data_IF_640561124664
#
_entry.id   IF_640561124664
#
_cell.length_a   1.000
_cell.length_b   1.000
_cell.length_c   1.000
_cell.angle_alpha   90.00
_cell.angle_beta   90.00
_cell.angle_gamma   90.00
#
_symmetry.space_group_name_H-M   'P 1'
#
loop_
_entity.id
_entity.type
_entity.pdbx_description
1 polymer ?
#
# COMPACT_ATOMS: atom_id res chain seq x y z
N UNK A 1 -10.26 18.79 8.00
CA UNK A 1 -9.53 18.88 6.40
C UNK A 1 -10.91 19.51 6.15
N UNK A 2 -11.74 20.73 5.45
CA UNK A 2 -12.32 21.15 4.77
C UNK A 2 -11.98 20.35 3.05
N UNK A 3 -11.15 20.75 2.85
CA UNK A 3 -10.71 20.11 1.14
C UNK A 3 -10.76 18.73 1.15
N UNK A 4 -10.68 17.71 1.96
CA UNK A 4 -11.07 16.40 2.05
C UNK A 4 -12.36 16.13 2.13
N UNK A 5 -13.59 17.19 2.42
CA UNK A 5 -14.90 16.32 3.35
C UNK A 5 -15.33 16.04 2.73
N UNK A 6 -14.96 16.07 1.55
CA UNK A 6 -16.00 14.69 0.01
C UNK A 6 -15.29 13.57 0.35
N UNK A 7 -14.77 13.25 0.94
CA UNK A 7 -13.52 12.00 0.71
C UNK A 7 -12.24 11.91 -0.30
N UNK A 8 -11.42 10.92 -0.14
CA UNK A 8 -10.04 11.11 -0.94
C UNK A 8 -9.50 9.70 -1.34
N UNK A 9 -8.87 9.64 -2.25
CA UNK A 9 -8.05 8.56 -2.99
C UNK A 9 -6.41 8.67 -2.05
N UNK A 10 -6.22 7.23 -1.84
CA UNK A 10 -4.72 6.98 -1.34
C UNK A 10 -4.17 6.26 -2.75
N UNK A 11 -3.10 6.40 -3.21
CA UNK A 11 -1.85 5.47 -3.82
C UNK A 11 -0.69 4.95 -3.48
N UNK A 12 -0.09 4.29 -2.67
CA UNK A 12 0.56 3.50 -1.90
C UNK A 12 1.46 3.20 -2.61
N UNK A 13 3.08 3.68 -2.28
CA UNK A 13 3.90 2.78 -3.13
C UNK A 13 5.10 1.76 -2.18
N UNK A 14 5.31 0.45 -2.44
CA UNK A 14 6.21 0.29 -1.41
C UNK A 14 5.94 0.38 0.13
N UNK A 15 6.65 0.42 1.47
CA UNK A 15 6.44 0.82 2.57
C UNK A 15 5.41 1.99 2.85
N UNK A 16 5.10 2.83 1.70
CA UNK A 16 4.23 3.95 1.82
C UNK A 16 2.93 3.53 1.76
N UNK A 17 2.09 2.19 1.87
CA UNK A 17 1.58 1.56 2.05
C UNK A 17 1.01 0.80 3.27
N UNK A 18 1.95 0.39 4.13
CA UNK A 18 1.14 0.70 5.47
C UNK A 18 1.23 1.87 6.40
N UNK A 19 1.86 2.87 5.45
CA UNK A 19 1.39 4.27 6.38
C UNK A 19 -0.06 4.52 5.99
N UNK A 20 -0.10 4.54 4.21
CA UNK A 20 -1.61 4.48 4.14
C UNK A 20 -2.03 3.92 4.52
N UNK A 21 -2.46 2.52 4.95
CA UNK A 21 -2.85 1.74 5.52
C UNK A 21 -3.19 2.10 7.33
N UNK A 22 -1.99 3.16 8.10
CA UNK A 22 -2.53 3.62 9.13
C UNK A 22 -3.41 4.77 9.20
N UNK A 23 -2.97 5.43 8.13
CA UNK A 23 -4.53 6.58 7.63
C UNK A 23 -5.87 6.14 7.86
N UNK A 24 -5.81 4.60 6.75
CA UNK A 24 -7.14 4.40 6.78
C UNK A 24 -7.63 4.04 8.02
N UNK A 25 -6.95 2.85 9.24
CA UNK A 25 -7.17 2.14 10.44
C UNK A 25 -7.38 3.11 11.57
N UNK A 26 -6.41 4.18 11.73
CA UNK A 26 -5.85 4.30 13.00
C UNK A 26 -6.80 5.68 12.79
N UNK A 27 -7.25 6.14 12.25
CA UNK A 27 -7.80 7.53 11.74
C UNK A 27 -9.59 8.13 12.02
N UNK A 28 -9.65 7.26 13.28
CA UNK A 28 -11.51 7.73 13.37
C UNK A 28 -11.61 8.95 13.23
N UNK A 29 -13.02 9.06 12.62
CA UNK A 29 -13.83 10.48 12.30
C UNK A 29 -12.79 11.52 11.53
N UNK A 30 -11.42 10.85 10.55
CA UNK A 30 -10.73 11.45 9.45
C UNK A 30 -11.79 11.73 8.08
N UNK A 31 -11.76 12.62 7.19
CA UNK A 31 -12.00 12.25 6.29
C UNK A 31 -12.45 11.47 5.23
N UNK A 32 -12.99 10.42 4.89
CA UNK A 32 -13.17 9.23 3.87
C UNK A 32 -12.37 8.81 3.02
N UNK A 33 -11.87 7.78 3.43
CA UNK A 33 -10.77 7.17 1.79
C UNK A 33 -11.74 6.45 1.27
N UNK A 34 -11.94 6.81 -0.34
CA UNK A 34 -12.67 6.44 -0.96
C UNK A 34 -12.35 4.58 -1.51
N UNK A 35 -11.06 5.23 -2.50
CA UNK A 35 -10.34 4.13 -2.70
C UNK A 35 -8.90 3.63 -2.89
N UNK A 36 -8.42 2.74 -2.07
CA UNK A 36 -6.52 2.99 -1.89
C UNK A 36 -6.24 1.90 -2.99
N UNK A 37 -5.89 2.35 -3.71
CA UNK A 37 -4.66 1.19 -4.72
C UNK A 37 -3.07 1.36 -4.20
N UNK A 38 -3.24 0.29 -3.65
CA UNK A 38 -1.59 -0.31 -3.29
C UNK A 38 -0.87 -0.73 -4.55
N UNK A 39 0.64 -0.33 -4.85
CA UNK A 39 1.38 -1.31 -5.43
C UNK A 39 2.81 -1.33 -4.74
N UNK A 40 3.06 -2.99 -4.76
CA UNK A 40 3.66 -3.81 -4.15
C UNK A 40 3.87 -3.14 -2.29
N UNK A 41 3.10 -3.55 -1.63
CA UNK A 41 2.71 -3.59 -0.52
C UNK A 41 3.24 -4.39 0.68
N UNK A 42 4.16 -3.89 1.82
CA UNK A 42 4.73 -4.95 2.24
C UNK A 42 3.22 -5.50 3.52
N UNK A 43 2.00 -5.75 3.21
CA UNK A 43 1.11 -5.88 4.07
C UNK A 43 1.21 -7.23 5.05
N UNK A 44 1.42 -7.87 4.58
CA UNK A 44 1.59 -9.11 5.83
C UNK A 44 3.22 -8.80 5.96
N UNK A 45 3.86 -7.77 5.89
CA UNK A 45 5.03 -8.26 6.30
C UNK A 45 6.50 -8.70 5.24
N UNK A 46 7.26 -8.15 5.70
CA UNK A 46 8.24 -8.77 4.68
C UNK A 46 9.80 -10.04 5.50
N UNK A 47 9.79 -11.63 5.13
CA UNK A 47 10.58 -12.00 5.85
C UNK A 47 12.12 -11.97 6.03
N UNK A 48 12.67 -11.10 4.93
CA UNK A 48 13.98 -10.82 4.93
C UNK A 48 14.18 -9.41 4.90
N UNK A 49 15.65 -8.86 5.53
CA UNK A 49 15.76 -8.04 5.73
C UNK A 49 16.19 -7.99 4.16
N UNK A 50 16.04 -6.90 3.35
CA UNK A 50 16.20 -6.05 2.03
C UNK A 50 17.76 -6.53 1.45
N UNK A 51 17.93 -7.49 1.18
CA UNK A 51 19.22 -8.07 0.76
C UNK A 51 20.16 -7.00 -0.36
N UNK A 52 21.09 -7.00 -0.14
CA UNK A 52 21.55 -6.20 -0.21
C UNK A 52 22.62 -5.57 -2.13
N UNK A 53 22.40 -4.61 -2.60
CA UNK A 53 23.60 -4.57 -3.95
C UNK A 53 24.20 -3.07 -3.59
N UNK A 54 24.28 -2.17 -4.00
CA UNK A 54 24.49 -0.92 -3.53
C UNK A 54 23.60 0.26 -3.36
N UNK A 55 23.46 1.10 -1.92
CA UNK A 55 22.84 2.33 -1.98
C UNK A 55 21.75 2.47 -0.49
N UNK A 56 20.42 2.95 -0.30
CA UNK A 56 19.89 3.00 1.15
C UNK A 56 19.33 1.80 1.47
N UNK A 57 19.26 0.50 0.61
CA UNK A 57 19.22 -0.93 1.20
C UNK A 57 20.27 -1.33 1.90
N UNK A 58 21.73 -1.13 1.37
CA UNK A 58 22.89 -0.92 1.79
C UNK A 58 22.78 -0.82 3.77
N UNK A 59 22.04 0.43 3.84
CA UNK A 59 22.55 0.82 5.19
C UNK A 59 21.79 0.29 6.24
N UNK A 60 20.33 0.43 5.45
CA UNK A 60 18.95 -0.61 6.47
C UNK A 60 19.57 -2.06 6.60
N UNK A 61 19.73 -2.65 5.51
CA UNK A 61 20.45 -4.09 5.73
C UNK A 61 21.68 -4.43 7.08
N UNK A 62 22.35 -3.39 7.01
CA UNK A 62 23.44 -3.84 7.93
C UNK A 62 23.51 -2.77 9.31
N UNK A 63 22.10 -1.93 9.41
CA UNK A 63 21.60 -1.65 10.73
C UNK A 63 21.03 -2.56 11.24
N UNK A 64 20.00 -3.73 10.12
CA UNK A 64 18.95 -4.43 10.89
C UNK A 64 19.68 -5.70 11.40
N UNK A 65 21.28 -5.95 10.82
CA UNK A 65 21.87 -7.06 11.15
C UNK A 65 22.34 -7.00 12.02
N UNK A 66 23.37 -5.44 12.18
CA UNK A 66 24.05 -5.37 13.50
C UNK A 66 23.19 -5.53 14.75
N UNK A 67 21.71 -5.38 14.95
CA UNK A 67 21.46 -4.26 15.87
C UNK A 67 20.21 -4.81 16.84
N UNK A 68 19.84 -6.13 16.53
CA UNK A 68 18.45 -7.10 16.80
C UNK A 68 17.16 -5.99 16.37
N UNK A 69 16.75 -6.43 15.13
CA UNK A 69 15.56 -5.82 14.71
C UNK A 69 14.45 -5.11 15.71
N UNK A 70 14.41 -6.32 16.85
CA UNK A 70 13.28 -6.07 17.78
C UNK A 70 13.46 -5.12 19.11
N UNK A 71 15.19 -4.59 19.13
CA UNK A 71 15.28 -4.21 19.96
C UNK A 71 14.89 -2.70 20.05
N UNK A 72 14.44 -2.01 21.08
CA UNK A 72 13.40 -0.84 21.26
C UNK A 72 14.01 0.34 20.27
N UNK A 73 15.23 0.92 20.55
CA UNK A 73 16.20 1.45 19.58
C UNK A 73 15.82 1.50 18.41
N UNK A 74 15.75 0.36 17.90
CA UNK A 74 15.67 -0.02 15.92
C UNK A 74 14.27 0.20 15.47
N UNK A 75 13.29 -0.57 16.94
CA UNK A 75 11.95 -0.13 16.34
C UNK A 75 10.86 1.66 16.23
N UNK A 76 11.95 2.17 16.85
CA UNK A 76 12.17 3.65 16.78
C UNK A 76 12.51 4.27 16.34
N UNK A 77 13.81 4.10 15.44
CA UNK A 77 14.75 5.02 14.60
C UNK A 77 14.40 4.15 13.38
N UNK A 78 14.25 3.32 12.87
CA UNK A 78 14.30 2.34 11.39
C UNK A 78 13.16 2.16 11.01
N UNK A 79 12.46 2.54 10.10
CA UNK A 79 10.77 2.37 10.21
C UNK A 79 10.85 1.04 9.58
N UNK A 80 11.57 0.68 8.25
CA UNK A 80 11.64 -1.40 8.19
C UNK A 80 11.39 -1.87 8.84
N UNK A 81 12.03 -1.67 10.17
CA UNK A 81 11.48 -2.49 11.28
C UNK A 81 10.66 -2.73 12.05
N UNK A 82 9.39 -2.12 11.58
CA UNK A 82 8.46 -1.97 11.93
C UNK A 82 7.29 -2.38 11.00
N UNK A 83 7.81 -3.50 9.87
CA UNK A 83 7.45 -4.79 9.50
C UNK A 83 8.08 -5.74 9.12
N UNK A 84 9.20 -5.97 9.44
CA UNK A 84 10.21 -7.26 9.68
C UNK A 84 9.46 -8.67 10.40
N UNK A 85 9.17 -9.25 9.55
CA UNK A 85 8.40 -10.27 10.22
C UNK A 85 8.93 -11.42 9.81
N UNK A 86 9.19 -12.56 10.66
CA UNK A 86 10.85 -13.56 10.59
C UNK A 86 9.53 -14.89 10.85
N UNK A 87 9.32 -15.57 10.25
CA UNK A 87 8.38 -16.92 10.02
C UNK A 87 9.05 -17.55 11.28
N UNK A 88 10.24 -17.91 11.21
CA UNK A 88 11.05 -18.52 12.38
C UNK A 88 11.49 -17.95 13.78
N UNK A 89 10.76 -16.59 14.12
CA UNK A 89 10.47 -15.85 15.63
C UNK A 89 9.64 -14.61 15.52
N UNK A 90 7.89 -15.81 14.70
CA UNK A 90 6.89 -15.21 15.57
C UNK A 90 6.39 -14.65 16.65
N UNK A 91 6.90 -15.32 17.87
CA UNK A 91 6.51 -14.81 19.43
C UNK A 91 7.35 -13.40 19.43
N UNK A 92 8.62 -13.40 19.17
CA UNK A 92 9.53 -12.01 19.39
C UNK A 92 9.03 -11.01 18.58
N UNK A 93 8.48 -11.45 17.03
CA UNK A 93 7.75 -10.57 16.07
C UNK A 93 6.77 -10.20 16.89
N UNK A 94 5.60 -10.48 17.30
CA UNK A 94 4.57 -10.24 18.21
C UNK A 94 4.56 -8.96 20.07
N UNK A 95 5.43 -9.80 20.06
CA UNK A 95 5.73 -9.34 21.69
C UNK A 95 6.52 -7.84 20.96
N UNK A 96 7.54 -7.57 19.93
CA UNK A 96 8.60 -6.60 20.20
C UNK A 96 8.19 -5.19 18.78
N UNK A 97 7.62 -6.28 17.54
CA UNK A 97 7.36 -5.21 16.83
C UNK A 97 6.41 -4.27 16.95
N UNK A 98 6.33 -2.76 16.88
CA UNK A 98 5.64 -1.64 17.56
C UNK A 98 4.81 -1.36 16.75
N UNK A 99 4.63 -1.84 15.26
CA UNK A 99 3.39 -1.40 14.05
C UNK A 99 2.91 -2.18 13.54
N UNK A 100 3.74 -3.30 12.74
CA UNK A 100 2.99 -4.20 11.85
C UNK A 100 1.28 -5.34 12.20
N UNK A 101 2.01 -5.83 13.69
CA UNK A 101 1.43 -6.23 14.56
C UNK A 101 -0.30 -5.75 15.02
N UNK A 102 -0.02 -4.71 15.39
CA UNK A 102 -0.90 -3.59 15.83
C UNK A 102 -2.16 -3.38 14.51
N UNK A 103 -0.76 -2.87 13.47
CA UNK A 103 -2.20 -2.41 12.00
C UNK A 103 -2.73 -3.81 11.83
N UNK A 104 -1.84 -4.88 11.80
CA UNK A 104 -2.62 -6.35 11.05
C UNK A 104 -4.08 -6.29 12.49
N UNK A 105 -4.26 -6.28 13.49
CA UNK A 105 -4.71 -6.64 14.19
C UNK A 105 -4.50 -8.02 14.96
N UNK A 106 -2.98 -8.55 15.00
CA UNK A 106 -2.57 -9.71 15.42
C UNK A 106 -2.59 -10.43 16.86
N UNK A 107 -2.65 -9.11 17.24
CA UNK A 107 -2.41 -9.64 19.19
C UNK A 107 -4.05 -9.51 19.91
N UNK A 108 -4.64 -10.86 20.34
CA UNK A 108 -6.03 -11.03 20.73
C UNK A 108 -6.11 -10.14 21.40
N UNK A 109 -5.59 -10.13 22.41
CA UNK A 109 -5.97 -8.80 23.68
C UNK A 109 -6.14 -7.51 23.42
N UNK A 110 -5.78 -6.88 22.00
CA UNK A 110 -5.41 -5.79 21.72
C UNK A 110 -6.60 -5.64 20.28
N UNK A 111 -7.36 -6.16 20.19
CA UNK A 111 -7.60 -6.33 18.99
C UNK A 111 -8.81 -5.08 18.62
N UNK A 112 -8.56 -4.22 17.96
CA UNK A 112 -9.40 -2.83 17.52
C UNK A 112 -10.72 -2.73 16.60
N UNK A 113 -11.82 -3.30 16.98
CA UNK A 113 -12.82 -3.03 16.19
C UNK A 113 -12.87 -1.96 14.64
N UNK A 114 -12.67 -1.05 15.25
CA UNK A 114 -12.54 -0.19 14.57
C UNK A 114 -11.77 -0.44 13.06
N UNK A 115 -10.60 -0.57 13.33
CA UNK A 115 -9.55 -1.00 12.37
C UNK A 115 -10.72 -1.61 11.53
N UNK A 116 -11.48 -2.75 11.58
CA UNK A 116 -12.13 -3.46 10.88
C UNK A 116 -12.71 -2.60 10.15
N UNK A 117 -14.00 -1.82 10.60
CA UNK A 117 -15.11 -0.92 10.59
C UNK A 117 -14.51 0.23 9.41
N UNK A 118 -13.17 0.89 9.81
CA UNK A 118 -12.56 1.86 8.80
C UNK A 118 -12.23 1.39 8.29
N UNK A 119 -11.64 -0.07 7.65
CA UNK A 119 -10.43 -0.64 6.01
C UNK A 119 -11.91 -1.41 5.52
N UNK A 120 -13.28 -1.93 5.73
CA UNK A 120 -14.23 -2.20 4.97
C UNK A 120 -15.01 -1.01 4.33
N UNK A 121 -14.74 0.28 4.72
CA UNK A 121 -15.61 0.91 5.03
C UNK A 121 -14.70 1.56 3.20
N UNK A 122 -13.66 1.27 2.74
CA UNK A 122 -13.34 1.21 1.49
C UNK A 122 -14.15 1.31 0.32
N UNK A 123 -14.35 2.08 -0.50
CA UNK A 123 -14.87 1.82 -1.71
C UNK A 123 -14.71 0.48 -2.92
N UNK A 124 -13.36 0.72 -2.86
CA UNK A 124 -12.28 0.13 -3.42
C UNK A 124 -10.76 -0.24 -3.04
N UNK A 125 -10.20 -1.51 -2.63
CA UNK A 125 -8.96 -1.87 -2.48
C UNK A 125 -8.56 -2.33 -3.60
N UNK A 126 -7.56 -1.84 -4.42
CA UNK A 126 -6.83 -2.15 -5.27
C UNK A 126 -5.16 -2.97 -5.11
N UNK A 127 -5.12 -4.25 -5.05
CA UNK A 127 -3.84 -4.62 -5.15
C UNK A 127 -2.61 -5.03 -5.94
N UNK A 128 -1.80 -4.23 -6.11
CA UNK A 128 -1.14 -4.58 -7.21
C UNK A 128 0.31 -5.07 -6.64
N UNK A 129 0.68 -6.46 -7.14
CA UNK A 129 1.65 -6.98 -6.78
C UNK A 129 2.20 -7.24 -7.91
N UNK A 130 3.79 -7.02 -8.14
CA UNK A 130 5.07 -7.66 -9.36
C UNK A 130 5.18 -8.75 -9.17
N UNK A 131 5.31 -9.09 -10.65
CA UNK A 131 5.40 -10.78 -10.70
C UNK A 131 7.30 -11.05 -10.44
N UNK A 132 7.95 -10.44 -10.79
CA UNK A 132 9.43 -10.07 -10.76
C UNK A 132 9.80 -9.98 -9.63
N UNK A 133 9.17 -9.31 -8.41
CA UNK A 133 9.67 -8.72 -7.12
C UNK A 133 10.58 -9.20 -6.43
N UNK A 134 11.97 -8.50 -6.33
CA UNK A 134 12.72 -9.21 -5.60
C UNK A 134 13.25 -8.64 -4.33
N UNK A 135 11.93 -7.47 -3.91
CA UNK A 135 12.28 -6.44 -2.84
C UNK A 135 11.48 -7.31 -1.67
N UNK A 136 9.96 -7.63 -1.90
CA UNK A 136 9.05 -8.27 -0.97
C UNK A 136 9.52 -9.64 -1.38
N UNK A 137 9.17 -9.89 0.02
CA UNK A 137 9.94 -11.37 0.26
C UNK A 137 9.11 -12.07 1.70
N UNK A 138 8.59 -12.73 1.22
CA UNK A 138 7.51 -13.18 -0.35
C UNK A 138 6.97 -12.28 -0.91
N UNK A 139 6.86 -12.24 -2.12
CA UNK A 139 5.93 -11.18 -3.03
C UNK A 139 4.99 -10.96 -2.84
N UNK A 140 3.92 -11.76 -2.37
CA UNK A 140 2.37 -12.47 -1.98
C UNK A 140 2.14 -11.47 -1.05
N UNK A 141 3.49 -10.90 -0.17
CA UNK A 141 2.79 -9.92 0.78
C UNK A 141 2.13 -8.85 0.23
N UNK A 142 2.35 -8.35 -0.77
CA UNK A 142 1.98 -7.36 -1.88
C UNK A 142 -0.06 -7.54 -1.91
N UNK A 143 -0.33 -8.81 -1.66
CA UNK A 143 -1.83 -9.07 -1.42
C UNK A 143 -2.15 -9.82 -0.60
N UNK A 144 -1.21 -9.60 1.09
CA UNK A 144 -1.40 -9.74 2.15
C UNK A 144 -1.37 -11.85 2.09
N UNK A 145 -0.89 -12.03 1.56
CA UNK A 145 -0.13 -13.50 1.32
C UNK A 145 0.87 -13.66 2.40
N UNK A 146 1.51 -14.64 2.98
CA UNK A 146 2.32 -14.96 3.83
C UNK A 146 3.09 -16.33 3.55
N UNK A 147 3.95 -16.41 4.67
CA UNK A 147 4.68 -17.66 5.33
C UNK A 147 3.91 -18.06 6.54
N UNK A 148 3.73 -19.56 6.29
CA UNK A 148 2.88 -19.90 7.78
C UNK A 148 4.16 -19.91 9.13
N UNK A 149 3.25 -19.81 10.38
CA UNK A 149 4.46 -19.74 11.23
C UNK A 149 5.76 -20.98 11.49
N UNK A 150 6.42 -20.28 11.86
CA UNK A 150 7.99 -21.52 11.95
C UNK A 150 8.33 -22.13 10.79
N UNK A 151 7.65 -21.26 8.97
CA UNK A 151 8.18 -22.15 7.65
C UNK A 151 8.57 -20.90 7.09
N UNK A 152 9.35 -21.14 6.00
CA UNK A 152 9.26 -20.62 4.91
C UNK A 152 9.10 -21.06 3.72
N UNK A 153 8.23 -21.71 3.37
CA UNK A 153 7.45 -22.10 2.75
C UNK A 153 6.20 -22.99 2.90
N UNK A 154 5.13 -23.61 2.35
CA UNK A 154 4.62 -22.54 1.24
C UNK A 154 4.30 -21.47 1.55
N UNK A 155 4.21 -20.57 0.41
CA UNK A 155 3.43 -18.88 0.74
C UNK A 155 2.47 -19.61 0.39
N UNK A 156 1.64 -19.05 1.48
CA UNK A 156 0.06 -18.86 2.00
C UNK A 156 -0.62 -17.87 1.15
N UNK A 157 -1.73 -18.19 0.25
CA UNK A 157 -2.43 -16.81 -0.35
C UNK A 157 -3.32 -16.36 0.79
N UNK A 158 -3.59 -15.06 0.32
CA UNK A 158 -4.39 -14.02 1.73
C UNK A 158 -5.31 -14.92 2.11
N UNK A 159 -6.58 -15.68 1.62
CA UNK A 159 -7.59 -16.07 1.95
C UNK A 159 -6.93 -17.88 2.63
N UNK A 160 -6.11 -18.09 2.60
CA UNK A 160 -5.96 -19.26 3.46
C UNK A 160 -5.15 -18.59 5.14
N UNK A 161 -4.93 -17.02 5.30
CA UNK A 161 -4.35 -16.49 6.30
C UNK A 161 -5.61 -16.64 7.11
N UNK A 162 -4.81 -16.24 8.42
CA UNK A 162 -5.77 -16.20 9.64
C UNK A 162 -6.71 -14.79 9.51
N UNK A 163 -5.54 -13.27 9.38
CA UNK A 163 -5.72 -12.48 8.93
C UNK A 163 -7.45 -12.46 8.33
N UNK A 164 -7.07 -13.27 6.94
CA UNK A 164 -8.74 -13.46 6.58
C UNK A 164 -9.62 -14.31 6.98
N UNK A 165 -9.51 -15.38 7.08
CA UNK A 165 -9.92 -16.14 7.51
C UNK A 165 -10.90 -15.73 8.94
N UNK A 166 -10.47 -14.66 9.72
CA UNK A 166 -10.93 -14.78 11.24
C UNK A 166 -11.47 -13.24 10.43
N UNK A 167 -11.29 -12.57 9.88
CA UNK A 167 -11.50 -11.35 9.15
C UNK A 167 -11.02 -10.17 10.11
N UNK A 168 -9.87 -10.29 10.80
CA UNK A 168 -9.27 -9.06 11.44
C UNK A 168 -9.25 -7.50 11.52
N UNK A 169 -8.99 -7.51 9.87
CA UNK A 169 -9.41 -5.95 9.69
C UNK A 169 -10.29 -5.70 8.59
N UNK A 170 -11.07 -6.77 8.65
CA UNK A 170 -12.74 -6.79 7.56
C UNK A 170 -11.86 -7.45 6.20
N UNK A 171 -10.87 -7.29 5.86
CA UNK A 171 -10.20 -8.00 4.18
C UNK A 171 -11.17 -8.92 3.57
N UNK A 172 -11.76 -10.04 4.35
CA UNK A 172 -12.73 -11.01 4.16
C UNK A 172 -14.28 -10.31 3.72
N UNK A 173 -14.76 -9.31 4.57
CA UNK A 173 -15.59 -8.71 4.26
C UNK A 173 -15.97 -7.90 3.10
N UNK A 174 -14.63 -7.10 3.17
CA UNK A 174 -14.46 -6.61 1.36
C UNK A 174 -14.42 -7.37 0.24
N UNK A 175 -13.91 -8.15 0.25
CA UNK A 175 -13.34 -9.16 -0.66
C UNK A 175 -15.40 -10.02 -1.20
N UNK A 176 -15.27 -10.64 0.15
CA UNK A 176 -16.57 -11.06 -0.10
C UNK A 176 -17.98 -9.74 -0.75
N UNK A 177 -17.22 -8.57 -1.08
CA UNK A 177 -18.47 -7.49 -0.99
C UNK A 177 -18.25 -7.08 -2.80
N UNK A 178 -17.19 -7.94 -2.85
CA UNK A 178 -16.37 -7.55 -4.32
C UNK A 178 -16.27 -6.10 -4.92
N UNK A 179 -15.40 -5.85 -3.65
CA UNK A 179 -14.17 -4.55 -3.24
C UNK A 179 -12.93 -4.50 -3.46
N UNK A 180 -12.42 -5.98 -3.23
CA UNK A 180 -10.70 -6.12 -3.28
C UNK A 180 -10.66 -6.41 -4.61
N UNK A 181 -9.04 -6.28 -5.54
CA UNK A 181 -8.99 -6.15 -6.84
C UNK A 181 -7.68 -6.85 -6.49
N UNK A 182 -7.41 -8.22 -6.42
CA UNK A 182 -5.79 -8.61 -6.79
C UNK A 182 -5.55 -8.56 -8.42
N UNK A 183 -4.05 -7.71 -7.91
CA UNK A 183 -3.93 -7.19 -9.75
C UNK A 183 -2.41 -7.90 -9.80
N UNK A 184 -2.06 -8.47 -10.44
CA UNK A 184 -0.54 -8.91 -11.34
C UNK A 184 0.05 -8.57 -12.11
N UNK A 185 0.89 -8.12 -11.94
CA UNK A 185 1.77 -7.52 -13.10
C UNK A 185 2.73 -7.69 -13.65
N UNK A 186 3.62 -7.82 -14.73
CA UNK A 186 4.89 -8.00 -15.37
C UNK A 186 5.47 -7.13 -14.48
N UNK A 187 6.82 -7.36 -14.32
CA UNK A 187 8.30 -6.73 -14.02
C UNK A 187 8.60 -6.43 -12.23
N UNK A 188 10.03 -6.19 -12.02
CA UNK A 188 10.33 -6.05 -10.74
C UNK A 188 9.85 -4.65 -9.51
N UNK A 189 9.83 -4.52 -8.73
CA UNK A 189 9.55 -3.59 -7.66
C UNK A 189 9.12 -2.39 -8.23
N UNK A 190 7.82 -1.57 -8.21
CA UNK A 190 7.64 -0.51 -8.97
C UNK A 190 7.60 -0.20 -10.14
N UNK A 191 8.54 -1.26 -11.06
CA UNK A 191 8.03 -0.87 -12.39
C UNK A 191 7.27 -1.36 -13.26
N UNK A 192 6.11 -0.74 -13.08
CA UNK A 192 4.58 -0.78 -13.94
C UNK A 192 4.77 -0.20 -15.33
N UNK A 193 4.10 -0.95 -16.09
CA UNK A 193 3.95 -0.35 -17.84
C UNK A 193 2.84 0.88 -17.81
N UNK A 194 3.41 2.08 -18.52
CA UNK A 194 2.08 3.09 -18.95
C UNK A 194 0.63 2.03 -19.25
N UNK A 195 0.79 1.20 -19.96
CA UNK A 195 -0.59 0.30 -20.29
C UNK A 195 -1.17 -0.18 -18.88
N UNK A 196 -0.36 -0.89 -18.28
CA UNK A 196 -0.99 -1.33 -16.35
C UNK A 196 -1.58 -0.41 -15.67
N UNK A 197 -0.52 0.78 -15.53
CA UNK A 197 -1.41 1.74 -15.07
C UNK A 197 -2.25 2.68 -15.54
N UNK A 198 -2.75 2.82 -16.84
CA UNK A 198 -3.83 2.92 -17.63
C UNK A 198 -4.90 2.09 -17.39
N UNK A 199 -4.95 1.04 -17.03
CA UNK A 199 -5.86 -0.34 -16.94
C UNK A 199 -5.84 -0.42 -15.46
N UNK A 200 -5.21 -0.74 -14.42
CA UNK A 200 -5.30 -0.95 -13.43
C UNK A 200 -5.32 0.14 -12.09
N UNK A 201 -4.91 1.28 -12.31
CA UNK A 201 -4.90 2.23 -11.46
C UNK A 201 -5.75 3.43 -11.60
N UNK A 202 -5.93 4.07 -12.75
CA UNK A 202 -6.58 5.47 -13.35
C UNK A 202 -8.08 5.08 -13.27
N UNK A 203 -9.10 4.22 -13.66
CA UNK A 203 -10.25 3.95 -13.63
C UNK A 203 -10.83 4.14 -11.47
N UNK A 204 -10.03 4.20 -10.92
CA UNK A 204 -10.26 4.32 -9.09
C UNK A 204 -9.96 5.50 -8.90
N UNK A 205 -9.09 6.40 -9.91
CA UNK A 205 -9.03 7.78 -9.55
C UNK A 205 -9.83 8.92 -10.03
N UNK A 206 -10.44 8.44 -11.23
CA UNK A 206 -11.46 9.50 -11.74
C UNK A 206 -12.63 9.50 -10.98
N UNK A 207 -12.87 10.73 -10.77
CA UNK A 207 -14.34 10.95 -9.90
C UNK A 207 -15.89 10.51 -11.13
N UNK A 208 -16.32 9.47 -10.18
CA UNK A 208 -17.58 9.17 -11.38
C UNK A 208 -18.25 10.62 -11.78
N UNK A 209 -18.08 11.96 -11.17
CA UNK A 209 -18.68 13.21 -11.40
C UNK A 209 -18.17 13.76 -12.60
N UNK A 210 -16.81 13.51 -12.74
CA UNK A 210 -16.02 14.23 -13.96
C UNK A 210 -16.33 13.19 -15.37
N UNK A 211 -16.70 11.62 -15.25
CA UNK A 211 -17.33 10.98 -16.56
C UNK A 211 -18.51 11.55 -16.79
N UNK A 212 -19.50 11.90 -16.10
CA UNK A 212 -20.89 12.00 -16.87
C UNK A 212 -20.94 13.48 -16.80
N UNK A 213 -19.66 14.20 -17.05
CA UNK A 213 -19.49 15.84 -17.69
C UNK A 213 -18.77 15.76 -18.78
N UNK A 214 -17.72 14.75 -19.07
CA UNK A 214 -17.02 14.37 -20.15
C UNK A 214 -18.06 13.73 -21.31
N UNK A 215 -18.64 12.97 -20.60
CA UNK A 215 -19.77 12.52 -21.39
C UNK A 215 -21.22 13.22 -22.18
N UNK A 216 -21.33 14.36 -21.33
CA UNK A 216 -21.92 15.67 -21.32
C UNK A 216 -21.80 16.93 -22.70
N UNK A 217 -19.99 16.37 -22.52
CA UNK A 217 -19.39 17.20 -23.28
C UNK A 217 -19.14 16.99 -24.86
N UNK A 218 -19.07 15.60 -24.76
CA UNK A 218 -18.90 14.97 -26.20
C UNK A 218 -20.00 15.12 -27.48
N UNK A 219 -21.22 15.36 -26.54
CA UNK A 219 -22.38 15.99 -27.25
C UNK A 219 -22.39 17.12 -27.87
N UNK A 220 -21.22 18.26 -27.79
CA UNK A 220 -21.24 19.42 -28.14
C UNK A 220 -19.76 19.68 -28.89
N UNK A 221 -19.64 20.08 -30.45
CA UNK A 221 -18.41 20.25 -30.90
C UNK A 221 -17.27 20.89 -30.38
N UNK A 222 -16.32 21.23 -30.69
CA UNK A 222 -14.75 21.80 -29.72
C UNK A 222 -14.67 23.13 -30.75
N UNK A 223 -14.31 23.58 -29.38
CA UNK A 223 -13.40 25.24 -29.35
C UNK A 223 -12.01 25.00 -28.70
N UNK A 224 -10.75 25.33 -28.48
CA UNK A 224 -9.49 25.21 -28.14
C UNK A 224 -9.28 25.55 -26.96
N UNK A 225 -8.30 24.83 -26.59
CA UNK A 225 -7.02 25.38 -26.17
C UNK A 225 -6.19 24.89 -25.67
N UNK A 226 -5.01 24.12 -26.26
CA UNK A 226 -4.02 23.55 -25.67
C UNK A 226 -3.10 24.36 -24.73
N UNK A 227 -3.36 24.95 -23.15
CA UNK A 227 -2.37 24.82 -21.99
C UNK A 227 -1.23 24.55 -22.15
N UNK A 228 0.02 24.49 -22.01
CA UNK A 228 1.17 23.68 -21.18
C UNK A 228 0.80 23.52 -19.73
N UNK A 229 0.62 23.11 -19.15
CA UNK A 229 0.21 23.08 -17.71
C UNK A 229 2.12 22.43 -17.16
N UNK A 230 2.79 23.28 -16.74
CA UNK A 230 3.98 22.77 -16.12
C UNK A 230 3.54 21.89 -14.50
N UNK A 231 3.52 20.91 -14.26
CA UNK A 231 3.32 20.15 -13.31
C UNK A 231 3.95 21.04 -12.28
N UNK A 232 3.07 21.73 -11.05
CA UNK A 232 4.10 22.12 -9.86
C UNK A 232 3.34 21.33 -8.77
N UNK A 233 4.11 20.45 -8.39
CA UNK A 233 4.08 19.18 -7.06
C UNK A 233 4.16 20.19 -6.11
N UNK A 234 3.35 21.43 -5.56
CA UNK A 234 2.88 21.97 -3.88
C UNK A 234 2.37 21.04 -2.97
N UNK A 235 2.54 20.25 -2.61
CA UNK A 235 2.20 19.40 -1.57
C UNK A 235 2.75 20.40 -0.05
N UNK A 236 1.81 20.27 0.49
CA UNK A 236 2.30 21.12 1.86
C UNK A 236 3.61 20.36 2.83
N UNK A 237 3.90 19.92 1.84
CA UNK A 237 5.16 19.09 2.58
C UNK A 237 6.22 19.78 2.42
N UNK A 238 7.44 20.42 3.24
CA UNK A 238 8.88 20.30 3.26
C UNK A 238 9.91 19.53 2.56
N UNK A 239 9.19 18.19 2.83
CA UNK A 239 9.86 17.02 2.08
C UNK A 239 10.04 17.19 0.77
N UNK A 240 11.08 16.47 0.21
CA UNK A 240 11.72 16.48 -1.19
C UNK A 240 11.91 15.33 -1.57
N UNK A 241 10.78 14.42 -2.59
CA UNK A 241 10.42 13.37 -3.02
C UNK A 241 11.31 12.82 -3.88
N UNK A 242 11.58 11.57 -3.05
CA UNK A 242 12.78 11.05 -4.33
C UNK A 242 12.56 10.64 -5.67
N UNK A 243 13.49 10.46 -6.61
CA UNK A 243 13.37 10.47 -8.19
C UNK A 243 12.16 9.90 -8.28
N UNK A 244 12.57 8.63 -8.17
CA UNK A 244 11.57 7.46 -8.49
C UNK A 244 10.25 7.91 -8.38
N UNK A 245 9.95 8.53 -6.82
CA UNK A 245 8.50 8.66 -6.78
C UNK A 245 8.12 9.82 -7.75
N UNK A 246 8.43 10.74 -7.95
CA UNK A 246 8.26 11.91 -8.44
C UNK A 246 8.26 11.19 -9.86
N UNK A 247 8.67 10.77 -10.80
CA UNK A 247 8.73 9.90 -11.87
C UNK A 247 7.32 9.02 -12.19
N UNK A 248 7.40 8.29 -11.00
CA UNK A 248 5.94 7.63 -10.97
C UNK A 248 4.63 8.45 -11.05
N UNK A 249 4.85 9.57 -10.23
CA UNK A 249 3.68 10.38 -10.08
C UNK A 249 3.47 11.14 -11.50
N UNK A 250 4.58 11.35 -12.36
CA UNK A 250 4.27 12.64 -13.59
C UNK A 250 4.17 11.52 -14.39
N UNK A 251 4.49 10.33 -14.60
CA UNK A 251 3.46 9.58 -15.34
C UNK A 251 2.45 8.98 -15.02
N UNK A 252 2.05 8.73 -13.91
CA UNK A 252 0.58 8.90 -13.73
C UNK A 252 -0.23 9.56 -14.27
N UNK A 253 0.20 11.15 -14.21
CA UNK A 253 -0.64 12.11 -14.74
C UNK A 253 -0.93 12.17 -15.74
N UNK A 254 0.59 12.43 -16.48
CA UNK A 254 0.80 11.98 -18.21
C UNK A 254 -0.71 11.02 -18.58
N UNK A 255 -0.38 10.00 -17.90
CA UNK A 255 -1.44 9.00 -18.12
C UNK A 255 -2.92 9.10 -18.14
N UNK A 256 -3.09 9.97 -17.13
CA UNK A 256 -4.52 10.15 -16.93
C UNK A 256 -5.24 11.22 -17.85
N UNK A 257 -4.50 12.30 -18.24
CA UNK A 257 -4.52 13.19 -19.40
C UNK A 257 -4.59 12.71 -20.87
N UNK A 258 -4.57 11.66 -21.03
CA UNK A 258 -4.50 10.87 -22.54
C UNK A 258 -5.37 9.71 -22.83
#
# INVERSE_FOLDING_TARGET
>A
MKELSEGYNIVGLSQGNLIGRGVVEFCEGGPPVKNFVSLGGPHAGTASVPLCGSGIFCIIANNLIKAEVYSDYVQDHLAPSGYLKFPNDIPKYLEKCKFLPKLNNELPDKRNSTYKECFSSLQNLVLIMFKDDKVLIPKETAWFGYYPDGAFSPVLPPQKTKLYTEDWIGLKTLDDAGRVHFISVAGGHLKISKADMKKHIIPYLKDQASVRVIESRKTKGPNEEEGSTELVFDGSSSYVWPSSVKSFFVELLEVSRG
#
